data_IF_785179378941
#
_entry.id   IF_785179378941
#
_cell.length_a   1.000
_cell.length_b   1.000
_cell.length_c   1.000
_cell.angle_alpha   90.00
_cell.angle_beta   90.00
_cell.angle_gamma   90.00
#
_symmetry.space_group_name_H-M   'P 1'
#
loop_
_entity.id
_entity.type
_entity.pdbx_description
1 polymer ?
#
# COMPACT_ATOMS: atom_id res chain seq x y z
N UNK A 1 8.58 -8.71 2.34
CA UNK A 1 9.26 -8.03 1.67
C UNK A 1 10.92 -8.02 1.95
N UNK A 2 11.71 -8.02 0.84
CA UNK A 2 13.33 -8.79 1.25
C UNK A 2 14.13 -7.17 2.21
N UNK A 3 14.98 -7.20 2.97
CA UNK A 3 15.88 -6.62 3.66
C UNK A 3 16.37 -5.45 2.36
N UNK A 4 16.58 -4.75 2.49
CA UNK A 4 17.46 -3.25 1.73
C UNK A 4 18.49 -2.76 2.31
N UNK A 5 19.27 -2.28 1.85
CA UNK A 5 20.16 -1.57 1.96
C UNK A 5 21.35 -1.13 1.06
N UNK A 6 22.43 -0.43 1.70
CA UNK A 6 23.31 0.10 0.16
C UNK A 6 24.09 -0.43 -0.54
N UNK A 7 23.10 -0.73 -1.65
CA UNK A 7 23.80 -1.09 -2.98
C UNK A 7 22.93 -2.41 -3.68
N UNK A 8 21.80 -2.73 -2.82
CA UNK A 8 20.74 -3.56 -3.36
C UNK A 8 20.06 -2.43 -4.51
N UNK A 9 19.82 -3.53 -5.77
CA UNK A 9 19.12 -3.07 -6.47
C UNK A 9 17.76 -3.86 -7.25
N UNK A 10 17.18 -2.94 -7.94
CA UNK A 10 15.99 -4.00 -8.36
C UNK A 10 15.17 -3.30 -8.24
N UNK A 11 13.37 -3.46 -9.17
CA UNK A 11 12.17 -3.24 -8.48
C UNK A 11 11.78 -2.70 -7.20
N UNK A 12 11.98 -3.75 -6.25
CA UNK A 12 11.99 -3.36 -5.05
C UNK A 12 12.82 -1.98 -4.40
N UNK A 13 13.60 -2.12 -4.75
CA UNK A 13 14.50 -0.23 -4.45
C UNK A 13 14.03 0.87 -5.06
N UNK A 14 13.51 0.28 -6.49
CA UNK A 14 12.55 1.56 -7.34
C UNK A 14 11.83 2.17 -6.46
N UNK A 15 10.65 1.25 -6.09
CA UNK A 15 9.51 1.31 -4.90
C UNK A 15 9.97 1.66 -4.28
N UNK A 16 10.74 1.43 -3.11
CA UNK A 16 11.47 2.25 -2.20
C UNK A 16 11.17 3.75 -2.14
N UNK A 17 12.42 4.04 -3.54
CA UNK A 17 12.63 5.58 -3.71
C UNK A 17 11.69 6.29 -4.22
N UNK A 18 10.81 5.91 -5.34
CA UNK A 18 9.25 6.54 -5.08
C UNK A 18 8.77 6.72 -4.04
N UNK A 19 8.29 5.71 -3.38
CA UNK A 19 7.55 6.06 -2.28
C UNK A 19 8.35 7.25 -0.64
N UNK A 20 9.47 7.07 -0.71
CA UNK A 20 10.16 7.91 0.13
C UNK A 20 9.94 9.08 -0.41
N UNK A 21 10.09 9.50 -1.86
CA UNK A 21 10.05 10.62 -2.49
C UNK A 21 9.16 11.77 -2.41
N UNK A 22 7.49 10.36 -1.92
CA UNK A 22 6.28 10.49 -2.62
C UNK A 22 6.01 11.38 -0.80
N UNK A 23 6.77 10.87 -0.13
CA UNK A 23 6.46 11.07 1.13
C UNK A 23 7.49 12.22 2.06
N UNK A 24 8.06 12.75 1.13
CA UNK A 24 8.72 14.47 1.20
C UNK A 24 10.17 13.76 2.01
N UNK A 25 11.19 12.78 1.57
CA UNK A 25 12.29 12.24 1.83
C UNK A 25 13.01 12.21 0.64
N UNK A 26 14.20 12.63 -0.10
CA UNK A 26 14.70 12.87 -1.03
C UNK A 26 15.41 11.73 -0.89
N UNK A 27 14.81 10.77 -1.64
CA UNK A 27 15.93 9.53 -1.47
C UNK A 27 16.83 9.41 -3.57
N UNK A 28 16.54 10.33 -4.14
CA UNK A 28 16.99 10.68 -5.23
C UNK A 28 16.18 10.27 -6.68
N UNK A 29 17.42 10.47 -7.40
CA UNK A 29 16.29 9.32 -8.60
C UNK A 29 15.47 8.19 -8.63
N UNK A 30 14.57 7.81 -8.56
CA UNK A 30 14.05 6.26 -8.51
C UNK A 30 14.84 5.29 -9.60
N UNK A 31 15.97 5.46 -9.75
CA UNK A 31 16.41 4.46 -10.85
C UNK A 31 16.46 2.61 -10.25
N UNK A 32 16.37 2.83 -9.23
CA UNK A 32 16.71 1.13 -8.63
C UNK A 32 17.70 0.77 -8.27
N UNK A 33 18.45 1.89 -7.60
CA UNK A 33 19.95 1.08 -7.07
C UNK A 33 19.58 2.38 -5.77
N UNK A 34 20.21 1.58 -4.74
CA UNK A 34 20.07 2.03 -3.24
C UNK A 34 21.74 2.47 -3.24
N UNK A 35 21.78 4.23 -3.44
CA UNK A 35 22.51 4.56 -3.45
C UNK A 35 22.55 5.72 -2.11
N UNK A 36 23.76 6.38 -2.13
CA UNK A 36 23.98 7.66 -1.15
C UNK A 36 22.34 8.36 -0.21
N UNK A 37 22.22 8.67 -0.99
CA UNK A 37 20.87 9.84 -1.66
C UNK A 37 19.75 8.81 -0.53
N UNK A 38 19.12 7.29 -1.06
CA UNK A 38 18.10 6.42 -0.62
C UNK A 38 19.03 6.32 0.79
N UNK A 39 19.92 6.15 0.73
CA UNK A 39 20.51 5.69 2.20
C UNK A 39 20.23 6.91 3.30
N UNK A 40 20.49 8.00 2.81
CA UNK A 40 20.17 9.58 3.65
C UNK A 40 18.22 9.70 3.98
N UNK A 41 17.40 9.38 2.74
CA UNK A 41 16.55 9.41 3.13
C UNK A 41 15.90 8.16 3.76
N UNK A 42 16.31 6.87 3.63
CA UNK A 42 16.25 6.10 4.49
C UNK A 42 16.39 6.36 6.33
N UNK A 43 17.18 6.98 6.74
CA UNK A 43 17.94 7.66 7.79
C UNK A 43 16.64 8.23 8.47
N UNK A 44 16.81 9.31 7.23
CA UNK A 44 15.77 10.47 8.01
C UNK A 44 14.37 9.84 8.34
N UNK A 45 13.74 8.79 7.64
CA UNK A 45 12.30 8.54 7.71
C UNK A 45 12.42 7.28 9.35
N UNK A 46 13.81 6.80 9.38
CA UNK A 46 13.16 5.95 10.66
C UNK A 46 13.42 6.95 11.86
N UNK A 47 14.17 8.41 11.75
CA UNK A 47 14.26 8.70 12.70
C UNK A 47 12.90 9.69 12.68
N UNK A 48 12.20 9.95 12.36
CA UNK A 48 11.06 10.26 11.88
C UNK A 48 9.93 9.92 12.32
N UNK A 49 9.75 8.14 12.16
CA UNK A 49 9.12 7.20 12.55
C UNK A 49 10.05 6.76 14.11
N UNK A 50 10.45 7.53 14.90
CA UNK A 50 11.09 6.78 15.78
C UNK A 50 11.55 5.53 15.69
N UNK A 51 12.23 4.86 14.86
CA UNK A 51 12.95 3.68 14.16
C UNK A 51 14.32 3.78 14.38
N UNK A 52 15.11 3.03 14.68
CA UNK A 52 16.39 3.13 15.05
C UNK A 52 17.24 3.35 13.41
N UNK A 53 17.53 4.24 13.55
CA UNK A 53 18.51 5.06 12.02
C UNK A 53 19.48 4.31 11.60
N UNK A 54 19.27 2.76 11.38
CA UNK A 54 20.28 1.95 10.41
C UNK A 54 20.80 2.11 9.30
N UNK A 55 19.74 3.24 8.46
CA UNK A 55 19.50 3.06 6.92
C UNK A 55 19.45 1.60 6.22
N UNK A 56 19.16 0.49 6.77
CA UNK A 56 18.45 -0.42 6.31
C UNK A 56 17.27 -0.52 6.67
N UNK A 57 16.57 -1.23 5.50
CA UNK A 57 15.35 -1.50 5.31
C UNK A 57 14.67 -2.82 5.95
N UNK A 58 14.62 -2.63 7.27
CA UNK A 58 14.14 -4.09 7.83
C UNK A 58 12.70 -3.92 7.68
N UNK A 59 12.16 -5.60 8.20
CA UNK A 59 10.47 -5.36 7.90
C UNK A 59 9.97 -4.15 9.33
N UNK A 60 10.22 -3.54 10.04
CA UNK A 60 9.73 -2.83 10.72
C UNK A 60 9.80 -1.22 10.17
N UNK A 61 10.97 -0.92 9.20
CA UNK A 61 10.67 0.07 8.23
C UNK A 61 9.43 0.03 7.11
N UNK A 62 9.64 -1.36 6.64
CA UNK A 62 8.66 -1.98 5.94
C UNK A 62 6.95 -1.03 6.07
N UNK A 63 6.82 -1.88 7.69
CA UNK A 63 5.42 -2.02 8.25
C UNK A 63 5.35 -0.10 8.14
N UNK A 64 6.69 0.87 9.02
CA UNK A 64 6.13 2.22 8.70
C UNK A 64 5.94 2.80 7.66
N UNK A 65 6.41 2.37 6.30
CA UNK A 65 6.44 2.90 5.26
C UNK A 65 4.93 1.92 4.99
N UNK A 66 4.05 1.24 5.40
CA UNK A 66 3.15 0.53 5.02
C UNK A 66 1.66 1.59 4.09
N UNK A 67 1.52 2.42 5.04
CA UNK A 67 0.18 3.24 4.48
C UNK A 67 0.70 4.22 2.99
N UNK A 68 1.61 4.85 3.10
CA UNK A 68 2.35 4.63 1.94
C UNK A 68 2.75 4.42 0.87
N UNK A 69 2.97 2.98 0.95
CA UNK A 69 3.07 1.54 0.24
C UNK A 69 1.77 1.11 -0.56
N UNK A 70 0.72 1.19 0.24
CA UNK A 70 -0.14 0.58 -0.04
C UNK A 70 -1.73 1.61 -0.63
N UNK A 71 -1.17 2.69 -0.15
CA UNK A 71 -2.05 4.32 -0.59
C UNK A 71 -3.24 4.26 0.39
N UNK A 72 -2.95 4.69 1.40
CA UNK A 72 -3.83 5.03 2.11
C UNK A 72 -3.33 5.63 3.40
N UNK A 73 -4.55 6.33 4.29
CA UNK A 73 -4.22 7.29 5.19
C UNK A 73 -5.15 6.65 6.60
N UNK A 74 -5.01 7.20 7.64
CA UNK A 74 -5.72 7.26 9.24
C UNK A 74 -6.57 8.14 8.84
N UNK A 75 -7.71 8.17 9.11
CA UNK A 75 -8.33 9.88 9.90
C UNK A 75 -9.28 9.73 11.02
N UNK A 76 -9.00 9.88 12.18
CA UNK A 76 -9.74 10.08 13.46
C UNK A 76 -11.29 11.31 13.38
N UNK A 77 -12.45 10.81 13.07
CA UNK A 77 -13.69 11.08 13.56
C UNK A 77 -13.46 12.48 14.25
N UNK A 78 -13.52 13.45 13.59
CA UNK A 78 -14.02 14.46 14.96
C UNK A 78 -15.58 15.35 14.84
N UNK A 79 -15.65 16.09 15.89
CA UNK A 79 -17.02 16.93 15.81
C UNK A 79 -17.04 17.39 14.58
N UNK A 80 -18.35 17.10 14.04
CA UNK A 80 -18.61 18.31 12.42
C UNK A 80 -18.29 17.42 11.37
N UNK A 81 -17.68 16.54 11.64
CA UNK A 81 -17.66 15.63 10.31
C UNK A 81 -18.45 14.93 9.75
N UNK A 82 -18.64 14.90 8.21
CA UNK A 82 -19.59 13.95 7.41
C UNK A 82 -18.31 13.43 6.47
N UNK A 83 -18.80 12.03 6.51
CA UNK A 83 -17.97 11.62 4.56
C UNK A 83 -17.79 12.18 3.56
N UNK A 84 -18.50 13.52 3.37
CA UNK A 84 -18.63 14.04 2.48
C UNK A 84 -17.66 14.67 2.49
N UNK A 85 -17.51 15.84 3.41
CA UNK A 85 -16.62 16.31 3.87
C UNK A 85 -14.84 16.11 3.95
N UNK A 86 -14.56 15.10 4.73
CA UNK A 86 -13.90 13.85 4.57
C UNK A 86 -12.84 13.35 3.46
N UNK A 87 -14.42 13.01 2.70
CA UNK A 87 -13.86 13.09 1.22
C UNK A 87 -13.48 14.06 0.61
N UNK A 88 -13.84 15.30 0.32
CA UNK A 88 -13.53 16.72 -0.44
C UNK A 88 -11.98 16.70 0.35
N UNK A 89 -11.81 16.89 1.64
CA UNK A 89 -10.72 17.38 1.88
C UNK A 89 -9.37 16.24 1.86
N UNK A 90 -9.40 15.13 1.17
CA UNK A 90 -8.84 13.99 1.20
C UNK A 90 -8.24 13.83 -0.68
N UNK A 91 -9.56 14.59 -1.23
CA UNK A 91 -9.44 14.79 -3.20
C UNK A 91 -9.97 13.49 -3.10
N UNK A 92 -10.67 12.51 -3.09
CA UNK A 92 -11.61 11.29 -3.03
C UNK A 92 -12.98 11.28 -3.15
N UNK A 93 -13.33 10.22 -3.79
CA UNK A 93 -15.28 10.20 -3.83
C UNK A 93 -15.37 9.86 -2.52
N UNK A 94 -16.54 9.95 -2.13
CA UNK A 94 -17.64 9.35 -1.28
C UNK A 94 -17.72 8.06 -1.30
N UNK A 95 -17.98 7.56 -2.28
CA UNK A 95 -18.07 5.90 -2.81
C UNK A 95 -16.84 5.38 -2.30
N UNK A 96 -15.63 5.96 -2.45
CA UNK A 96 -14.15 5.41 -2.50
C UNK A 96 -14.30 5.38 -1.06
N UNK A 97 -14.71 6.03 0.13
CA UNK A 97 -14.35 6.54 1.18
C UNK A 97 -15.22 5.06 2.45
N UNK A 98 -16.24 4.82 1.25
CA UNK A 98 -17.20 4.21 2.08
C UNK A 98 -17.40 2.83 1.77
N UNK A 99 -16.44 2.66 0.76
CA UNK A 99 -15.70 1.57 0.07
C UNK A 99 -14.71 0.96 0.78
N UNK A 100 -13.86 2.17 1.32
CA UNK A 100 -13.32 1.29 2.46
C UNK A 100 -13.44 1.21 3.70
N UNK A 101 -14.50 1.44 3.58
CA UNK A 101 -15.11 1.61 5.47
C UNK A 101 -16.70 0.84 5.66
N UNK A 102 -16.78 -0.83 5.47
CA UNK A 102 -17.91 -1.30 5.23
C UNK A 102 -18.04 -1.20 6.71
N UNK A 103 -19.34 -0.65 6.89
CA UNK A 103 -20.12 -0.86 8.24
C UNK A 103 -19.94 0.47 9.38
N UNK A 104 -19.14 1.79 8.77
CA UNK A 104 -20.26 2.86 8.76
C UNK A 104 -20.74 3.34 7.94
N UNK A 105 -22.00 3.72 8.69
CA UNK A 105 -23.44 4.47 8.49
C UNK A 105 -22.97 5.98 8.15
N UNK A 106 -22.83 6.04 6.90
CA UNK A 106 -23.04 7.73 6.32
C UNK A 106 -23.94 8.57 7.40
N UNK A 107 -24.85 8.32 7.79
CA UNK A 107 -25.76 9.44 8.91
C UNK A 107 -25.47 9.59 10.29
N UNK A 108 -24.81 8.28 10.60
CA UNK A 108 -24.21 8.24 12.21
C UNK A 108 -22.95 8.19 12.34
N UNK A 109 -22.12 8.90 11.79
CA UNK A 109 -20.54 8.86 12.06
C UNK A 109 -20.23 9.57 13.34
N UNK A 110 -19.51 8.59 14.20
CA UNK A 110 -19.46 8.27 15.37
C UNK A 110 -17.92 8.81 15.57
N UNK A 111 -17.70 10.39 16.19
CA UNK A 111 -16.27 10.86 16.74
C UNK A 111 -15.68 10.06 17.50
N UNK A 112 -14.52 10.33 16.86
CA UNK A 112 -13.22 9.18 17.19
C UNK A 112 -13.56 7.68 16.88
N UNK A 113 -13.83 7.74 15.78
CA UNK A 113 -14.34 5.93 14.69
C UNK A 113 -12.55 6.15 13.67
N UNK A 114 -12.13 5.68 13.54
CA UNK A 114 -10.82 5.61 12.70
C UNK A 114 -10.72 4.80 11.19
N UNK A 115 -11.08 6.19 10.63
CA UNK A 115 -11.26 5.63 8.56
C UNK A 115 -10.36 5.42 8.09
N UNK A 116 -10.42 4.55 7.21
CA UNK A 116 -9.49 4.18 6.23
C UNK A 116 -9.88 5.19 4.87
N UNK A 117 -8.60 5.75 4.48
CA UNK A 117 -8.90 7.18 3.65
C UNK A 117 -7.95 6.60 2.55
N UNK A 118 -8.39 5.75 1.59
CA UNK A 118 -7.45 5.48 -0.11
C UNK A 118 -7.38 6.60 -0.46
N UNK A 119 -5.45 6.67 -0.93
CA UNK A 119 -5.53 7.69 -2.46
C UNK A 119 -6.64 7.35 -3.27
N UNK A 120 -6.33 8.52 -4.48
CA UNK A 120 -6.63 8.21 -5.30
C UNK A 120 -6.19 7.33 -6.64
N UNK A 121 -5.07 7.48 -6.04
CA UNK A 121 -3.68 7.22 -7.01
C UNK A 121 -4.10 5.37 -7.39
N UNK A 122 -3.64 5.13 -8.79
CA UNK A 122 -3.35 3.98 -9.29
C UNK A 122 -2.80 2.84 -7.99
N UNK A 123 -3.15 1.62 -8.06
CA UNK A 123 -2.45 0.66 -7.14
C UNK A 123 -0.99 -0.42 -8.05
N UNK A 124 -1.24 -0.19 -9.65
CA UNK A 124 -0.38 -0.14 -10.60
C UNK A 124 0.79 1.06 -10.72
N UNK A 125 1.83 0.99 -10.73
CA UNK A 125 2.65 2.11 -10.67
C UNK A 125 3.60 1.34 -12.27
N UNK A 126 3.24 1.57 -13.66
CA UNK A 126 3.61 0.84 -14.95
C UNK A 126 5.16 1.12 -14.81
N UNK A 127 5.93 1.96 -14.35
CA UNK A 127 7.08 2.41 -14.18
C UNK A 127 8.12 1.63 -13.35
N UNK A 128 7.68 0.75 -12.91
CA UNK A 128 8.15 -0.50 -12.10
C UNK A 128 8.03 -1.97 -12.47
N UNK A 129 9.26 -2.51 -12.80
CA UNK A 129 9.32 -3.91 -13.36
C UNK A 129 8.49 -4.50 -12.26
N UNK A 130 7.40 -5.29 -12.86
CA UNK A 130 6.54 -6.49 -11.85
C UNK A 130 7.17 -7.59 -12.00
N UNK A 131 6.85 -7.77 -10.41
CA UNK A 131 7.74 -8.86 -9.70
C UNK A 131 6.48 -9.57 -8.77
N UNK A 132 6.79 -10.75 -8.24
CA UNK A 132 6.03 -10.99 -6.90
C UNK A 132 5.67 -10.32 -6.14
N UNK A 133 7.03 -9.49 -5.36
CA UNK A 133 6.82 -8.73 -4.03
C UNK A 133 5.95 -7.46 -4.50
N UNK A 134 5.69 -6.73 -5.80
CA UNK A 134 5.08 -6.14 -6.35
C UNK A 134 3.32 -6.61 -6.49
N UNK A 135 3.52 -7.55 -6.80
CA UNK A 135 2.26 -8.14 -7.62
C UNK A 135 1.24 -8.52 -5.85
N UNK A 136 1.71 -8.99 -4.61
CA UNK A 136 1.82 -9.07 -3.41
C UNK A 136 1.19 -7.74 -2.90
N UNK A 137 2.13 -6.75 -3.12
CA UNK A 137 1.87 -5.03 -1.90
C UNK A 137 0.60 -4.86 -2.96
N UNK A 138 0.18 -4.80 -4.36
CA UNK A 138 -1.07 -4.62 -5.64
C UNK A 138 -1.90 -5.42 -4.89
N UNK A 139 -2.08 -6.49 -4.66
CA UNK A 139 -3.39 -7.45 -3.65
C UNK A 139 -3.62 -6.76 -2.22
N UNK A 140 -2.37 -6.41 -1.51
CA UNK A 140 -2.78 -6.15 -0.56
C UNK A 140 -3.21 -4.35 -0.84
N UNK A 141 -2.59 -3.58 -1.20
CA UNK A 141 -3.42 -2.33 -2.05
C UNK A 141 -5.31 -2.23 -2.11
N UNK A 142 -5.26 -3.27 -2.93
CA UNK A 142 -6.77 -3.52 -3.40
C UNK A 142 -7.49 -4.10 -2.26
N UNK A 143 -6.90 -4.92 -1.02
CA UNK A 143 -7.83 -5.48 -0.61
C UNK A 143 -7.82 -4.09 0.50
N UNK A 144 -7.15 -3.11 1.09
CA UNK A 144 -7.56 -2.27 1.62
C UNK A 144 -8.31 -1.18 1.24
N UNK A 145 -8.18 -1.15 -0.29
CA UNK A 145 -9.31 0.21 -0.66
C UNK A 145 -10.69 -0.65 -1.00
N UNK A 146 -10.87 -1.91 -0.90
CA UNK A 146 -11.96 -2.67 -1.20
C UNK A 146 -11.91 -4.00 -0.64
N UNK A 147 -12.11 -3.18 0.65
CA UNK A 147 -12.08 -5.14 1.99
C UNK A 147 -13.06 -6.06 1.24
N UNK A 148 -14.14 -6.23 0.47
CA UNK A 148 -14.69 -7.04 0.23
C UNK A 148 -14.29 -8.09 -0.84
N UNK A 149 -13.09 -7.56 -0.86
CA UNK A 149 -12.10 -8.50 -1.99
C UNK A 149 -11.47 -9.69 -1.11
N UNK A 150 -11.69 -10.53 -0.88
CA UNK A 150 -10.82 -11.59 -0.69
C UNK A 150 -9.95 -12.32 -1.60
N UNK A 151 -8.83 -12.17 -0.36
CA UNK A 151 -7.50 -12.75 -1.01
C UNK A 151 -7.18 -14.40 -0.79
N UNK A 152 -7.01 -15.10 -0.89
CA UNK A 152 -6.57 -16.33 -0.82
C UNK A 152 -5.19 -17.50 -1.40
N UNK A 153 -5.10 -18.25 -0.60
CA UNK A 153 -3.60 -19.24 -1.28
C UNK A 153 -4.68 -20.22 -2.43
N UNK A 154 -3.96 -20.08 -3.32
CA UNK A 154 -4.78 -21.46 -4.09
C UNK A 154 -3.17 -23.01 -3.87
N UNK A 155 -2.37 -22.29 -2.95
CA UNK A 155 -1.21 -23.37 -3.09
C UNK A 155 0.27 -22.80 -3.08
N UNK A 156 1.01 -23.94 -3.83
CA UNK A 156 2.42 -22.99 -3.40
C UNK A 156 3.03 -23.35 -5.28
N UNK A 157 3.81 -22.43 -5.98
CA UNK A 157 4.52 -22.54 -7.25
C UNK A 157 5.74 -24.20 -6.25
N UNK A 158 6.66 -24.51 -7.72
CA UNK A 158 7.63 -25.34 -7.96
C UNK A 158 8.64 -24.37 -6.76
N UNK A 159 8.46 -23.17 -7.18
CA UNK A 159 9.62 -22.35 -6.09
C UNK A 159 9.06 -22.18 -4.72
N UNK A 160 8.55 -22.99 -4.31
CA UNK A 160 7.67 -22.45 -2.80
C UNK A 160 7.08 -21.24 -2.80
N UNK A 161 6.12 -20.24 -4.05
CA UNK A 161 5.84 -19.20 -3.38
C UNK A 161 4.63 -19.96 -3.80
N UNK A 162 4.09 -18.49 -2.58
CA UNK A 162 2.50 -18.66 -3.05
C UNK A 162 1.96 -18.12 -3.72
N UNK A 163 0.56 -19.12 -4.41
CA UNK A 163 -0.07 -18.53 -5.38
C UNK A 163 -1.35 -17.96 -5.03
N UNK A 164 -1.47 -16.68 -5.72
CA UNK A 164 -2.68 -16.02 -4.61
C UNK A 164 -4.24 -16.14 -5.87
N UNK A 165 -5.11 -16.45 -5.25
CA UNK A 165 -6.13 -16.11 -5.66
C UNK A 165 -7.01 -14.92 -5.25
N UNK A 166 -7.71 -14.31 -6.42
CA UNK A 166 -8.83 -12.66 -5.74
C UNK A 166 -10.04 -13.50 -6.16
N UNK A 167 -11.10 -13.04 -5.05
CA UNK A 167 -12.53 -13.51 -4.96
C UNK A 167 -13.32 -12.03 -5.45
N UNK A 168 -14.06 -11.92 -6.22
CA UNK A 168 -14.83 -10.60 -6.14
C UNK A 168 -16.39 -10.96 -6.33
N UNK A 169 -17.04 -10.69 -5.42
CA UNK A 169 -18.60 -11.06 -5.32
C UNK A 169 -19.46 -11.77 -4.94
N UNK A 170 -20.64 -12.14 -4.64
CA UNK A 170 -21.09 -13.17 -3.81
C UNK A 170 -22.39 -13.57 -4.72
N UNK A 171 -22.31 -14.85 -4.81
CA UNK A 171 -23.25 -15.53 -6.02
C UNK A 171 -22.85 -16.81 -6.07
N UNK A 172 -23.85 -18.00 -6.46
CA UNK A 172 -23.74 -19.21 -6.74
C UNK A 172 -22.74 -19.55 -8.20
N UNK A 173 -22.56 -18.25 -9.04
CA UNK A 173 -21.96 -18.39 -10.26
C UNK A 173 -20.39 -18.19 -9.87
N UNK A 174 -19.57 -18.94 -10.57
CA UNK A 174 -17.98 -18.64 -10.31
C UNK A 174 -17.74 -18.49 -11.46
N UNK A 175 -17.01 -17.39 -12.04
CA UNK A 175 -15.86 -17.05 -13.10
C UNK A 175 -14.65 -16.86 -13.29
N UNK A 176 -13.73 -18.08 -13.38
CA UNK A 176 -12.22 -18.16 -13.70
C UNK A 176 -12.03 -17.41 -14.74
N UNK A 177 -10.82 -16.14 -14.05
CA UNK A 177 -10.09 -15.79 -14.97
C UNK A 177 -8.45 -16.09 -14.83
N UNK A 178 -7.83 -16.52 -15.85
CA UNK A 178 -6.45 -16.74 -15.99
C UNK A 178 -5.84 -15.98 -16.52
N UNK A 179 -4.80 -15.13 -15.65
CA UNK A 179 -3.99 -14.41 -16.75
C UNK A 179 -2.91 -15.67 -17.33
N UNK A 180 -2.56 -14.89 -18.22
CA UNK A 180 -1.31 -15.03 -19.57
C UNK A 180 -0.13 -15.95 -18.18
N UNK A 181 0.49 -17.40 -19.08
CA UNK A 181 1.52 -17.81 -18.54
C UNK A 181 2.66 -18.09 -19.50
N UNK A 182 3.48 -17.26 -19.71
CA UNK A 182 5.15 -17.38 -19.88
C UNK A 182 6.19 -18.15 -19.44
#
# INVERSE_FOLDING_TARGET
MEILFFGSKGPITKLLQKTLNRIGYNAGEADGIFGEQTYEAVIQFQQSNQIPPTGIVWPQTWDALAPALLGYSKYTVQAGDTLFKIAEENDISVRALTAANPGVQPDSLEIGTVLTVPSDRSVIDWDIEYCYDIMYLNLRALKIRYPFIEIFSAGRSAMNQEIYGARLGRGDINVLYNASHH
#
